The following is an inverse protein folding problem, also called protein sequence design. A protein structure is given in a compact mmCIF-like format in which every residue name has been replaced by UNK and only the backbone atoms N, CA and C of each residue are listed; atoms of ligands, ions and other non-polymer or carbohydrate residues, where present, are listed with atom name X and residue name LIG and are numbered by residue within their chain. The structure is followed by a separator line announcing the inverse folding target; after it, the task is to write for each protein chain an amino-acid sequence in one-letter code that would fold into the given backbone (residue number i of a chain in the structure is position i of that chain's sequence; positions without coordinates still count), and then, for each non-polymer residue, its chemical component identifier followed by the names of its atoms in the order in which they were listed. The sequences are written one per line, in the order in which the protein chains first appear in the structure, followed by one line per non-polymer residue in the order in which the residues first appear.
data_IF_229537654456
#
_entry.id   IF_229537654456
#
_cell.length_a   1.000
_cell.length_b   1.000
_cell.length_c   1.000
_cell.angle_alpha   90.00
_cell.angle_beta   90.00
_cell.angle_gamma   90.00
#
_symmetry.space_group_name_H-M   'P 1'
#
loop_
_entity.id
_entity.type
_entity.pdbx_description
1 polymer ?
#
# COMPACT_ATOMS: atom_id res chain seq x y z
N UNK A 1 26.44 14.89 31.21
CA UNK A 1 24.87 15.58 30.02
C UNK A 1 25.20 14.38 28.65
N UNK A 2 24.75 13.74 28.59
CA UNK A 2 23.94 12.80 27.39
C UNK A 2 23.85 13.98 26.41
N UNK A 3 24.24 13.77 24.96
CA UNK A 3 24.22 14.91 24.63
C UNK A 3 22.63 14.44 23.73
N UNK A 4 21.88 15.90 24.10
CA UNK A 4 20.36 15.84 23.51
C UNK A 4 20.39 15.33 21.70
N UNK A 5 21.64 16.00 21.19
CA UNK A 5 21.81 15.22 19.98
C UNK A 5 21.52 14.25 19.73
N UNK A 6 22.46 13.25 20.37
CA UNK A 6 22.61 11.89 20.38
C UNK A 6 21.10 11.11 20.87
N UNK A 7 20.12 11.39 21.13
CA UNK A 7 18.73 11.35 21.54
C UNK A 7 17.85 11.37 20.12
N UNK A 8 17.72 12.83 19.66
CA UNK A 8 17.11 13.45 18.71
C UNK A 8 17.38 12.44 17.20
N UNK A 9 18.67 11.97 16.88
CA UNK A 9 19.27 11.60 15.84
C UNK A 9 18.55 9.48 15.90
N UNK A 10 18.74 9.14 17.46
CA UNK A 10 18.12 7.62 17.73
C UNK A 10 16.43 7.39 17.35
N UNK A 11 16.09 8.94 17.58
CA UNK A 11 14.60 8.74 17.90
C UNK A 11 13.96 9.05 16.10
N UNK A 12 14.88 9.82 15.36
CA UNK A 12 14.75 9.71 14.14
C UNK A 12 15.40 8.50 13.20
N UNK A 13 16.34 7.92 13.19
CA UNK A 13 16.40 6.90 12.59
C UNK A 13 15.61 5.41 13.06
N UNK A 14 14.87 5.12 14.49
CA UNK A 14 14.32 4.66 14.69
C UNK A 14 12.36 4.73 13.45
N UNK A 15 12.74 6.09 13.37
CA UNK A 15 11.36 6.44 12.83
C UNK A 15 11.71 6.63 11.35
N UNK A 16 12.73 6.24 10.57
CA UNK A 16 13.13 6.14 9.26
C UNK A 16 12.93 4.72 8.63
N UNK A 17 13.67 3.98 9.91
CA UNK A 17 13.29 2.28 10.31
C UNK A 17 11.78 1.68 10.10
N UNK A 18 11.05 2.21 11.35
CA UNK A 18 10.00 2.00 11.16
C UNK A 18 8.84 2.17 10.34
N UNK A 19 9.19 3.23 9.59
CA UNK A 19 8.22 3.57 7.74
C UNK A 19 8.23 2.82 7.74
N UNK A 20 9.36 2.71 6.52
CA UNK A 20 9.60 0.69 5.70
C UNK A 20 9.09 -0.35 6.01
N UNK A 21 9.28 -0.61 7.24
CA UNK A 21 8.58 -1.96 7.90
C UNK A 21 6.97 -1.91 7.83
N UNK A 22 6.49 -0.97 8.31
CA UNK A 22 4.80 -0.77 7.92
C UNK A 22 4.35 -0.50 6.75
N UNK A 23 5.15 -0.24 5.62
CA UNK A 23 4.74 -0.23 4.20
C UNK A 23 5.12 -1.49 3.73
N UNK A 24 6.13 -2.09 4.10
CA UNK A 24 5.91 -3.51 3.55
C UNK A 24 5.27 -4.39 4.40
N UNK A 25 4.61 -4.11 5.13
CA UNK A 25 3.51 -5.07 6.58
C UNK A 25 2.28 -4.84 5.55
N UNK A 26 2.10 -3.40 5.15
CA UNK A 26 0.57 -3.25 4.34
C UNK A 26 0.98 -3.96 2.98
N UNK A 27 2.37 -3.40 2.30
CA UNK A 27 2.09 -4.42 0.82
C UNK A 27 1.27 -6.34 0.67
N UNK A 28 2.43 -6.63 1.47
CA UNK A 28 2.08 -7.67 1.65
C UNK A 28 0.52 -7.96 1.96
N UNK A 29 0.13 -7.27 3.09
CA UNK A 29 -1.64 -7.64 3.36
C UNK A 29 -2.55 -7.49 2.24
N UNK A 30 -2.25 -6.56 1.19
CA UNK A 30 -2.60 -6.54 0.62
C UNK A 30 -2.74 -7.29 -0.88
N UNK A 31 -1.41 -7.77 -1.05
CA UNK A 31 -0.83 -8.64 -2.40
C UNK A 31 -1.50 -10.10 -1.36
N UNK A 32 -1.79 -10.26 0.04
CA UNK A 32 -2.18 -12.24 0.49
C UNK A 32 -3.98 -11.68 0.36
N UNK A 33 -4.41 -10.56 0.41
CA UNK A 33 -5.81 -10.34 0.17
C UNK A 33 -6.46 -10.67 -1.38
N UNK A 34 -5.59 -10.24 -2.73
CA UNK A 34 -5.89 -10.19 -3.81
C UNK A 34 -5.57 -11.38 -4.31
N UNK A 35 -6.17 -12.25 -5.12
CA UNK A 35 -6.29 -13.12 -5.62
C UNK A 35 -6.05 -12.94 -7.13
N UNK A 36 -4.44 -13.69 -7.66
CA UNK A 36 -3.73 -13.25 -8.76
C UNK A 36 -5.20 -13.24 -9.87
N UNK A 37 -4.98 -12.20 -11.11
CA UNK A 37 -6.03 -12.54 -12.03
C UNK A 37 -7.37 -11.87 -11.52
N UNK A 38 -7.95 -12.02 -10.34
CA UNK A 38 -9.18 -11.41 -10.33
C UNK A 38 -8.93 -9.62 -10.03
N UNK A 39 -10.32 -9.21 -10.61
CA UNK A 39 -10.21 -8.02 -10.30
C UNK A 39 -10.91 -7.16 -8.86
N UNK A 40 -10.48 -6.53 -8.23
CA UNK A 40 -11.01 -5.77 -6.81
C UNK A 40 -11.21 -4.55 -6.95
N UNK A 41 -12.60 -4.18 -6.13
CA UNK A 41 -12.77 -2.78 -6.30
C UNK A 41 -12.51 -2.42 -4.83
N UNK A 42 -11.41 -0.86 -4.74
CA UNK A 42 -10.47 -0.33 -3.76
C UNK A 42 -11.17 -0.67 -2.41
N UNK A 43 -12.51 0.37 -2.15
CA UNK A 43 -13.29 0.01 -0.90
C UNK A 43 -13.10 -1.30 -0.55
N UNK A 44 -13.81 -2.86 -1.03
CA UNK A 44 -13.78 -3.76 -0.36
C UNK A 44 -12.35 -4.27 -0.35
N UNK A 45 -11.29 -3.90 -1.11
CA UNK A 45 -9.94 -4.29 -0.98
C UNK A 45 -9.51 -3.65 0.55
N UNK A 46 -9.72 -2.60 0.96
CA UNK A 46 -9.08 -1.76 1.92
C UNK A 46 -9.99 -2.42 3.20
N UNK A 47 -11.28 -2.74 3.18
CA UNK A 47 -12.15 -3.54 4.16
C UNK A 47 -11.60 -5.09 4.54
N UNK A 48 -11.48 -5.81 3.12
CA UNK A 48 -10.62 -7.08 3.59
C UNK A 48 -9.39 -7.10 4.08
N UNK A 49 -8.46 -6.58 3.40
CA UNK A 49 -7.03 -6.26 3.89
C UNK A 49 -6.82 -5.90 5.09
N UNK A 50 -7.55 -4.98 5.83
CA UNK A 50 -7.56 -4.31 6.93
C UNK A 50 -6.88 -2.65 6.62
N UNK A 51 -6.27 -2.45 5.65
CA UNK A 51 -5.73 -1.52 5.38
C UNK A 51 -6.75 -0.29 5.35
N UNK A 52 -6.42 0.59 5.91
CA UNK A 52 -7.20 2.28 5.34
C UNK A 52 -7.15 2.56 4.48
N UNK A 53 -8.11 3.37 3.83
CA UNK A 53 -8.26 3.76 2.58
C UNK A 53 -7.37 4.90 2.21
N UNK A 54 -6.70 5.74 2.86
CA UNK A 54 -6.06 6.76 2.85
C UNK A 54 -3.83 5.56 2.77
N UNK A 55 -3.69 4.65 3.28
CA UNK A 55 -2.83 3.80 3.08
C UNK A 55 -2.94 2.91 2.01
N UNK A 56 -3.98 2.39 1.81
CA UNK A 56 -4.30 1.83 0.77
C UNK A 56 -4.06 1.92 -0.70
N UNK A 57 -3.88 3.67 -0.83
CA UNK A 57 -3.94 4.66 -2.03
C UNK A 57 -2.90 4.42 -2.29
N UNK A 58 -1.87 4.86 -1.17
CA UNK A 58 -0.10 4.76 -1.34
C UNK A 58 0.08 3.63 -1.56
N UNK A 59 -0.55 2.20 -0.92
CA UNK A 59 0.33 1.25 -1.01
C UNK A 59 0.20 0.78 -2.70
N UNK A 60 -1.30 0.91 -3.26
CA UNK A 60 -1.14 0.11 -4.47
C UNK A 60 -0.45 1.17 -5.45
N UNK A 61 -0.85 2.72 -5.95
CA UNK A 61 0.47 3.17 -5.89
C UNK A 61 1.42 2.50 -6.28
N UNK A 62 2.19 2.38 -5.16
CA UNK A 62 3.87 1.84 -5.32
C UNK A 62 3.70 0.21 -5.55
N UNK A 63 2.82 0.03 -5.65
CA UNK A 63 2.43 -2.13 -5.90
C UNK A 63 2.45 -1.67 -7.77
N UNK A 64 1.93 -0.47 -8.31
CA UNK A 64 1.98 -0.60 -9.40
C UNK A 64 3.41 -0.25 -10.50
N UNK A 65 3.62 1.08 -10.02
CA UNK A 65 5.17 1.35 -9.99
C UNK A 65 6.23 0.52 -9.75
N UNK A 66 5.85 -1.12 -8.89
CA UNK A 66 6.70 -2.17 -9.22
C UNK A 66 5.94 -2.85 -10.29
N UNK A 67 5.06 -2.83 -10.95
CA UNK A 67 5.00 -3.68 -11.88
C UNK A 67 3.41 -4.58 -11.01
N UNK A 68 3.67 -4.65 -10.05
CA UNK A 68 2.77 -5.95 -8.90
C UNK A 68 1.42 -6.19 -9.30
N UNK A 69 0.70 -4.84 -9.19
CA UNK A 69 -0.55 -4.44 -9.71
C UNK A 69 -0.61 -3.76 -11.18
N UNK A 70 -1.99 -3.65 -11.54
CA UNK A 70 -2.68 -3.26 -12.97
C UNK A 70 -3.77 -3.07 -12.04
N UNK A 71 -3.94 -0.99 -12.29
CA UNK A 71 -4.50 -0.51 -11.96
C UNK A 71 -5.70 -0.11 -13.29
N UNK A 72 -7.19 -0.63 -13.20
CA UNK A 72 -8.37 0.08 -14.67
C UNK A 72 -8.95 1.12 -14.12
N UNK A 73 -9.58 1.42 -15.02
CA UNK A 73 -10.38 3.00 -14.24
C UNK A 73 -11.66 2.65 -14.96
N UNK A 74 -12.54 2.62 -14.47
CA UNK A 74 -14.73 1.80 -14.77
C UNK A 74 -15.14 2.95 -14.90
N UNK A 75 -15.76 3.09 -15.60
CA UNK A 75 -17.00 4.08 -15.93
C UNK A 75 -16.27 5.58 -16.13
N UNK A 76 -17.95 6.32 -16.46
CA UNK A 76 -17.83 7.84 -17.11
C UNK A 76 -17.62 9.06 -15.33
N UNK A 77 -16.81 9.93 -15.95
CA UNK A 77 -17.18 10.89 -14.40
C UNK A 77 -18.62 11.18 -14.24
N UNK A 78 -18.78 11.43 -12.52
CA UNK A 78 -18.01 11.53 -11.71
C UNK A 78 -18.34 9.90 -10.68
N UNK A 79 -18.57 8.78 -11.53
CA UNK A 79 -18.34 7.84 -11.29
C UNK A 79 -17.39 6.93 -11.17
N UNK A 80 -16.25 7.17 -12.02
CA UNK A 80 -15.15 6.61 -12.06
C UNK A 80 -14.82 5.90 -10.55
N UNK A 81 -14.45 4.46 -10.88
CA UNK A 81 -14.07 3.29 -10.09
C UNK A 81 -12.90 2.82 -10.43
N UNK A 82 -11.70 2.71 -9.75
CA UNK A 82 -10.61 2.20 -9.72
C UNK A 82 -10.93 0.61 -9.42
N UNK A 83 -10.55 -0.36 -10.23
CA UNK A 83 -10.16 -1.72 -10.01
C UNK A 83 -8.92 -2.34 -10.02
N UNK A 84 -8.16 -2.89 -9.31
CA UNK A 84 -7.08 -3.14 -9.04
C UNK A 84 -6.92 -4.94 -8.84
N UNK A 85 -6.11 -5.31 -10.56
CA UNK A 85 -5.75 -6.79 -10.29
C UNK A 85 -3.87 -6.75 -10.06
N UNK A 86 -3.93 -8.09 -8.97
CA UNK A 86 -2.86 -8.68 -9.35
C UNK A 86 -2.33 -9.12 -10.22
N UNK A 87 -0.95 -8.95 -11.39
CA UNK A 87 -0.16 -9.31 -11.99
C UNK A 87 0.02 -10.90 -11.52
N UNK A 88 0.08 -12.08 -12.62
CA UNK A 88 0.31 -13.18 -12.47
C UNK A 88 1.93 -13.17 -12.00
N UNK A 89 2.97 -13.87 -10.97
CA UNK A 89 4.17 -13.78 -11.32
C UNK A 89 4.63 -14.14 -12.74
N UNK A 90 5.63 -13.36 -13.18
CA UNK A 90 6.71 -13.85 -14.50
C UNK A 90 6.73 -15.43 -14.17
#
# INVERSE_FOLDING_TARGET
MTPFWAFALATVLMYLLYHPVRGEARRWRVTQTMRAGEWWFFFPLSEASGVGSGHLHVTLDALEDMGIVEAEFVGEPPFVRCHYRLKPPP
#
